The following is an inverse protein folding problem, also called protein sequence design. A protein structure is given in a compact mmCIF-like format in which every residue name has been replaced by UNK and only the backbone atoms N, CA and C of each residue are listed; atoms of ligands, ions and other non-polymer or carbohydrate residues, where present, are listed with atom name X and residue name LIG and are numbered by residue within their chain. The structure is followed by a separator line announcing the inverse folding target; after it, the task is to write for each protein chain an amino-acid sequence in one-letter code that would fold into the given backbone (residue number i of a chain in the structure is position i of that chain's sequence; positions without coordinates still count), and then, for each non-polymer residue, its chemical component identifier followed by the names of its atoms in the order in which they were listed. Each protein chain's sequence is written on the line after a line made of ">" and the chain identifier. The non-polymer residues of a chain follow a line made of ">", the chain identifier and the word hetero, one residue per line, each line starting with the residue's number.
data_IF_879901530914
#
_entry.id   IF_879901530914
#
_cell.length_a   1.000
_cell.length_b   1.000
_cell.length_c   1.000
_cell.angle_alpha   90.00
_cell.angle_beta   90.00
_cell.angle_gamma   90.00
#
_symmetry.space_group_name_H-M   'P 1'
#
loop_
_entity.id
_entity.type
_entity.pdbx_description
1 polymer ?
#
# COMPACT_ATOMS: atom_id res chain seq x y z
N UNK A 1 -25.91 54.36 16.07
CA UNK A 1 -26.35 53.17 17.32
C UNK A 1 -25.35 52.49 16.96
N UNK A 2 -24.50 52.31 18.87
CA UNK A 2 -23.92 51.45 19.33
C UNK A 2 -24.35 49.90 19.49
N UNK A 3 -23.86 48.99 18.65
CA UNK A 3 -24.30 47.79 19.29
C UNK A 3 -23.14 47.34 20.70
N UNK A 4 -23.98 46.73 21.86
CA UNK A 4 -23.65 46.61 23.30
C UNK A 4 -23.15 45.33 22.72
N UNK A 5 -22.65 44.80 22.40
CA UNK A 5 -21.99 43.40 22.37
C UNK A 5 -21.88 42.92 24.26
N UNK A 6 -22.60 41.51 24.47
CA UNK A 6 -22.76 41.56 26.05
C UNK A 6 -21.36 41.12 26.20
N UNK A 7 -20.61 40.46 27.24
CA UNK A 7 -19.37 39.74 27.42
C UNK A 7 -19.29 38.19 27.21
N UNK A 8 -20.71 37.38 27.35
CA UNK A 8 -20.53 36.11 26.93
C UNK A 8 -20.28 36.03 25.84
N UNK A 9 -20.93 36.75 24.47
CA UNK A 9 -20.72 36.64 22.95
C UNK A 9 -19.28 36.69 22.93
N UNK A 10 -18.44 37.91 23.74
CA UNK A 10 -16.89 37.66 23.41
C UNK A 10 -15.96 36.05 23.64
N UNK A 11 -16.48 35.73 24.75
CA UNK A 11 -15.40 34.42 25.56
C UNK A 11 -16.07 33.17 24.22
N UNK A 12 -17.42 33.39 23.70
CA UNK A 12 -18.04 32.38 22.45
C UNK A 12 -16.83 32.25 21.52
N UNK A 13 -16.94 33.31 21.17
CA UNK A 13 -16.07 33.81 19.65
C UNK A 13 -14.67 33.73 19.53
N UNK A 14 -14.27 34.29 21.06
CA UNK A 14 -12.52 33.65 20.89
C UNK A 14 -12.42 32.40 21.36
N UNK A 15 -13.26 31.22 21.69
CA UNK A 15 -12.88 29.91 21.91
C UNK A 15 -13.40 29.83 20.38
N UNK A 16 -13.93 29.45 19.11
CA UNK A 16 -14.15 29.23 18.05
C UNK A 16 -13.14 30.13 17.11
N UNK A 17 -12.44 30.80 17.84
CA UNK A 17 -10.94 31.84 16.88
C UNK A 17 -9.98 30.28 16.79
N UNK A 18 -9.59 30.07 18.45
CA UNK A 18 -8.71 28.83 18.92
C UNK A 18 -8.98 27.81 18.55
N UNK A 19 -10.21 27.52 18.26
CA UNK A 19 -10.24 26.34 17.75
C UNK A 19 -10.07 26.03 15.98
N UNK A 20 -9.91 27.15 15.37
CA UNK A 20 -9.93 27.37 14.13
C UNK A 20 -8.05 27.12 13.11
N UNK A 21 -7.22 27.38 14.34
CA UNK A 21 -5.51 26.41 13.94
C UNK A 21 -5.53 25.80 14.14
N UNK A 22 -6.36 24.13 13.37
CA UNK A 22 -5.32 23.24 13.58
C UNK A 22 -3.42 23.70 13.01
N UNK A 23 -3.13 22.97 13.41
CA UNK A 23 -1.38 22.94 13.07
C UNK A 23 -1.37 21.92 11.93
N UNK A 24 -0.83 21.14 11.12
CA UNK A 24 -0.01 20.09 11.01
C UNK A 24 1.54 20.03 11.40
N UNK A 25 2.03 19.39 11.98
CA UNK A 25 3.54 19.38 12.20
C UNK A 25 4.07 17.94 11.30
N UNK A 26 4.86 18.28 10.23
CA UNK A 26 5.01 17.10 9.35
C UNK A 26 6.47 16.52 9.85
N UNK A 27 6.44 15.45 10.30
CA UNK A 27 7.11 14.47 10.31
C UNK A 27 7.53 13.24 9.74
N UNK A 28 8.93 12.74 9.68
CA UNK A 28 8.99 11.62 8.95
C UNK A 28 9.54 10.69 9.79
N UNK A 29 9.40 9.08 9.48
CA UNK A 29 9.76 8.30 10.10
C UNK A 29 10.51 6.85 9.23
N UNK A 30 10.94 5.73 9.69
CA UNK A 30 11.36 5.25 8.52
C UNK A 30 11.11 3.59 9.15
N UNK A 31 10.80 2.57 8.02
CA UNK A 31 9.75 1.35 8.25
C UNK A 31 10.54 0.57 7.11
N UNK A 32 10.78 -0.64 7.57
CA UNK A 32 11.43 -1.52 6.85
C UNK A 32 10.04 -2.35 6.59
N UNK A 33 9.56 -2.83 5.15
CA UNK A 33 9.30 -3.87 4.63
C UNK A 33 10.02 -4.76 3.97
N UNK A 34 9.36 -5.88 4.41
CA UNK A 34 9.42 -7.77 3.88
C UNK A 34 8.45 -7.93 3.45
N UNK A 35 9.13 -8.99 2.34
CA UNK A 35 7.74 -9.81 1.51
C UNK A 35 8.49 -11.22 1.73
N UNK A 36 7.43 -12.09 1.96
CA UNK A 36 7.96 -14.03 1.94
C UNK A 36 7.02 -14.31 1.74
N UNK A 37 7.46 -15.33 0.92
CA UNK A 37 5.82 -16.78 0.39
C UNK A 37 6.69 -17.87 -0.52
N UNK A 38 5.16 -18.54 -0.66
CA UNK A 38 5.73 -19.75 -1.20
C UNK A 38 4.95 -19.89 -2.78
N UNK A 39 5.44 -20.49 -3.76
CA UNK A 39 5.27 -20.74 -5.10
C UNK A 39 5.03 -21.95 -5.64
N UNK A 40 3.46 -22.52 -5.34
CA UNK A 40 2.84 -23.71 -5.44
C UNK A 40 2.56 -23.96 -6.69
N UNK A 41 2.09 -25.05 -7.01
CA UNK A 41 1.32 -25.77 -8.84
C UNK A 41 0.24 -25.73 -8.18
N UNK A 42 -0.45 -26.31 -9.48
CA UNK A 42 -1.79 -26.77 -9.18
C UNK A 42 -2.58 -28.47 -7.97
N UNK A 43 -1.08 -28.64 -7.80
CA UNK A 43 -1.28 -30.06 -7.54
C UNK A 43 -0.76 -29.25 -5.73
N UNK A 44 -0.12 -28.33 -5.47
CA UNK A 44 0.09 -28.00 -4.23
C UNK A 44 1.76 -28.76 -4.40
N UNK A 45 2.41 -28.90 -5.10
CA UNK A 45 3.77 -28.95 -5.18
C UNK A 45 4.72 -27.68 -5.29
N UNK A 46 6.12 -27.84 -4.91
CA UNK A 46 6.94 -26.32 -4.53
C UNK A 46 7.34 -26.26 -6.05
N UNK A 47 7.25 -24.84 -6.23
CA UNK A 47 7.61 -24.48 -7.82
C UNK A 47 8.96 -23.79 -7.61
N UNK A 48 9.94 -24.47 -8.20
CA UNK A 48 11.41 -24.65 -7.57
C UNK A 48 11.85 -23.23 -9.04
N UNK A 49 12.66 -22.69 -8.30
CA UNK A 49 13.84 -22.41 -9.44
C UNK A 49 13.38 -20.61 -10.17
N UNK A 50 12.30 -20.41 -10.27
CA UNK A 50 11.49 -19.43 -10.98
C UNK A 50 11.59 -18.47 -10.32
N UNK A 51 11.74 -17.48 -11.07
CA UNK A 51 11.64 -15.64 -10.99
C UNK A 51 10.16 -14.62 -10.64
N UNK A 52 10.36 -14.33 -9.21
CA UNK A 52 9.71 -13.59 -8.56
C UNK A 52 9.62 -12.12 -8.80
N UNK A 53 8.96 -11.17 -9.15
CA UNK A 53 9.60 -10.03 -9.27
C UNK A 53 8.72 -9.31 -8.08
N UNK A 54 9.10 -8.51 -7.32
CA UNK A 54 8.61 -7.89 -6.00
C UNK A 54 8.97 -6.72 -6.01
N UNK A 55 7.65 -5.09 -6.34
CA UNK A 55 7.83 -4.16 -6.56
C UNK A 55 7.38 -3.43 -4.99
N UNK A 56 8.45 -2.43 -4.50
CA UNK A 56 7.90 -1.23 -3.18
C UNK A 56 7.32 -0.13 -4.44
N UNK A 57 6.51 0.41 -5.09
CA UNK A 57 6.00 1.61 -5.54
C UNK A 57 6.59 3.05 -4.74
N UNK A 58 6.77 3.84 -5.45
CA UNK A 58 7.30 4.95 -5.70
C UNK A 58 6.50 5.86 -4.84
N UNK A 59 5.26 5.67 -4.65
CA UNK A 59 4.34 6.58 -3.68
C UNK A 59 4.52 5.73 -2.33
N UNK A 60 4.96 4.75 -2.13
CA UNK A 60 4.62 4.50 -1.07
C UNK A 60 5.60 5.58 0.00
N UNK A 61 4.65 5.55 1.22
CA UNK A 61 5.23 6.53 2.28
C UNK A 61 5.00 7.86 1.63
N UNK A 62 4.81 8.25 0.58
CA UNK A 62 3.69 9.11 0.35
C UNK A 62 1.85 9.39 0.92
N UNK A 63 1.53 10.26 1.30
CA UNK A 63 0.08 10.87 1.68
C UNK A 63 -0.58 11.26 0.24
N UNK A 64 -1.86 11.15 0.96
CA UNK A 64 -2.58 11.60 -0.71
C UNK A 64 -2.26 13.49 -1.14
N UNK A 65 -1.82 14.00 0.01
CA UNK A 65 -1.68 15.63 -0.48
C UNK A 65 -0.14 15.62 -0.77
N UNK A 66 0.46 14.75 -0.58
CA UNK A 66 2.02 14.58 -0.87
C UNK A 66 1.81 14.15 -2.68
N UNK A 67 0.71 13.46 -3.11
CA UNK A 67 0.76 12.52 -4.36
C UNK A 67 -0.02 13.60 -5.30
N UNK A 68 -0.84 15.00 -4.26
CA UNK A 68 -1.71 15.94 -5.10
C UNK A 68 -1.11 16.78 -5.92
N UNK A 69 0.27 17.35 -4.53
CA UNK A 69 1.08 18.31 -5.07
C UNK A 69 2.10 18.24 -5.96
N UNK A 70 2.52 16.61 -6.00
CA UNK A 70 3.48 16.33 -6.12
C UNK A 70 3.89 15.67 -6.99
N UNK A 71 5.04 14.49 -7.56
CA UNK A 71 5.66 12.99 -8.08
C UNK A 71 6.55 12.38 -7.18
N UNK A 72 6.16 11.22 -7.28
CA UNK A 72 7.11 10.80 -6.17
C UNK A 72 8.58 11.02 -5.95
N UNK A 73 9.06 10.62 -7.31
CA UNK A 73 10.32 11.79 -7.40
C UNK A 73 10.85 12.95 -6.92
N UNK A 74 9.98 13.86 -7.36
CA UNK A 74 9.84 15.49 -6.80
C UNK A 74 10.86 14.78 -5.07
N UNK A 75 10.21 14.17 -4.29
CA UNK A 75 10.42 13.90 -2.84
C UNK A 75 11.84 12.89 -2.53
N UNK A 76 12.30 12.28 -4.01
CA UNK A 76 13.13 11.42 -3.88
C UNK A 76 12.81 10.25 -3.75
N UNK A 77 10.99 9.71 -3.86
CA UNK A 77 10.94 8.43 -3.94
C UNK A 77 11.27 7.48 -5.51
N UNK A 78 11.36 6.88 -5.52
CA UNK A 78 11.24 5.92 -6.90
C UNK A 78 11.16 4.34 -6.78
N UNK A 79 10.83 3.48 -7.53
CA UNK A 79 10.37 2.12 -6.91
C UNK A 79 11.25 1.35 -6.72
N UNK A 80 11.39 0.67 -5.43
CA UNK A 80 11.91 -0.36 -5.45
C UNK A 80 11.80 -1.92 -6.37
N UNK A 81 12.70 -2.02 -7.06
CA UNK A 81 12.46 -3.79 -7.60
C UNK A 81 13.03 -4.80 -7.82
N UNK A 82 12.98 -5.82 -7.08
CA UNK A 82 13.89 -6.79 -7.06
C UNK A 82 13.51 -8.36 -7.72
N UNK A 83 14.29 -8.79 -8.70
CA UNK A 83 13.35 -10.40 -8.70
C UNK A 83 14.39 -11.24 -7.69
N UNK A 84 13.65 -11.88 -7.47
CA UNK A 84 13.66 -13.13 -6.45
C UNK A 84 14.05 -14.81 -6.60
N UNK A 85 14.16 -15.50 -6.74
CA UNK A 85 14.22 -17.00 -7.22
C UNK A 85 13.87 -18.20 -6.15
N UNK A 86 12.51 -18.04 -6.39
CA UNK A 86 11.84 -19.36 -5.59
C UNK A 86 13.12 -20.87 -5.26
N UNK A 87 13.40 -20.71 -3.73
CA UNK A 87 14.03 -22.14 -3.73
C UNK A 87 13.87 -23.49 -3.88
N UNK A 88 14.34 -24.79 -3.12
CA UNK A 88 14.11 -26.17 -3.31
C UNK A 88 12.42 -26.30 -2.92
N UNK A 89 11.97 -25.80 -1.50
CA UNK A 89 10.68 -25.56 -1.39
C UNK A 89 9.61 -24.48 -1.77
N UNK A 90 10.26 -23.67 -3.30
CA UNK A 90 9.29 -23.17 -3.88
C UNK A 90 9.25 -21.63 -3.19
N UNK A 91 9.65 -21.63 -1.96
CA UNK A 91 9.81 -20.37 -1.42
C UNK A 91 10.72 -19.45 -1.91
N UNK A 92 10.28 -18.00 -1.38
CA UNK A 92 10.89 -16.84 -1.47
C UNK A 92 10.77 -15.72 -0.69
N UNK A 93 11.95 -14.81 -0.30
CA UNK A 93 11.98 -13.76 0.21
C UNK A 93 12.79 -12.35 -0.23
N UNK A 94 12.27 -11.13 0.27
CA UNK A 94 12.99 -10.13 -0.12
C UNK A 94 12.31 -9.18 1.15
N UNK A 95 13.77 -8.58 1.59
CA UNK A 95 13.45 -7.03 2.13
C UNK A 95 13.95 -6.05 1.70
N UNK A 96 12.95 -4.63 1.42
CA UNK A 96 13.32 -3.40 0.53
C UNK A 96 13.88 -2.99 1.66
N UNK A 97 14.75 -1.90 0.96
CA UNK A 97 15.36 -0.97 1.70
C UNK A 97 14.60 -0.17 2.35
N UNK A 98 15.43 0.65 3.55
CA UNK A 98 14.61 1.85 4.77
C UNK A 98 13.77 2.44 3.75
N UNK A 99 12.11 2.64 3.80
CA UNK A 99 11.38 3.93 3.30
C UNK A 99 11.24 5.00 4.38
N UNK A 100 11.59 6.28 3.83
CA UNK A 100 10.94 7.37 4.82
C UNK A 100 9.99 8.00 4.19
N UNK A 101 8.73 8.03 5.32
CA UNK A 101 7.36 8.04 5.14
C UNK A 101 6.81 9.31 5.98
N UNK A 102 6.26 10.10 5.07
CA UNK A 102 5.72 11.57 6.00
C UNK A 102 4.24 10.92 6.78
N UNK A 103 4.45 11.31 8.11
CA UNK A 103 3.33 11.26 9.32
C UNK A 103 2.85 12.70 8.69
N UNK A 104 1.65 12.50 9.28
CA UNK A 104 0.34 14.26 9.19
C UNK A 104 0.12 13.96 10.89
N UNK A 105 -0.12 15.14 11.79
CA UNK A 105 -0.10 15.07 13.28
C UNK A 105 -0.96 16.51 13.26
N UNK A 106 -2.26 16.12 13.43
CA UNK A 106 -3.25 17.00 13.71
C UNK A 106 -2.78 17.49 15.54
N UNK A 107 -2.28 19.03 15.53
CA UNK A 107 -2.72 19.38 16.62
C UNK A 107 -4.33 20.14 16.69
N UNK A 108 -4.85 19.30 17.57
CA UNK A 108 -5.83 20.47 18.25
C UNK A 108 -5.89 20.75 19.11
N UNK A 109 -5.74 22.26 19.61
CA UNK A 109 -5.52 22.81 20.74
C UNK A 109 -7.12 23.10 21.19
N UNK A 110 -7.69 22.36 22.72
CA UNK A 110 -6.38 21.95 23.69
C UNK A 110 -6.24 20.40 23.44
N UNK A 111 -7.03 19.60 23.13
CA UNK A 111 -7.35 18.45 22.84
C UNK A 111 -5.94 17.34 22.79
N UNK A 112 -4.99 18.09 22.43
CA UNK A 112 -3.12 17.46 22.14
C UNK A 112 -3.66 17.11 20.02
N UNK A 113 -2.48 16.32 20.23
CA UNK A 113 -2.07 15.44 18.99
C UNK A 113 -2.70 14.15 18.44
N UNK A 114 -4.18 14.36 17.75
CA UNK A 114 -4.19 12.87 16.98
C UNK A 114 -2.86 12.07 16.18
N UNK A 115 -2.49 11.26 16.22
CA UNK A 115 -1.52 10.45 15.79
C UNK A 115 -2.11 9.93 14.67
N UNK A 116 -1.81 10.21 13.44
CA UNK A 116 -2.08 9.86 11.99
C UNK A 116 -1.58 7.94 12.20
N UNK A 117 -2.06 7.08 11.82
CA UNK A 117 -1.57 5.98 12.02
C UNK A 117 -0.71 5.86 10.67
N UNK A 118 0.07 4.95 10.53
CA UNK A 118 1.42 4.34 9.80
C UNK A 118 1.08 4.14 8.44
N UNK A 119 1.43 4.48 7.21
CA UNK A 119 0.47 3.77 5.94
C UNK A 119 0.71 2.72 6.19
N UNK A 120 -0.47 2.06 5.30
CA UNK A 120 -0.66 0.79 5.49
C UNK A 120 0.18 -0.06 4.59
N UNK A 121 0.90 -0.98 4.82
CA UNK A 121 2.27 -1.01 3.60
C UNK A 121 0.97 -1.72 2.47
N UNK A 122 1.82 -1.78 1.22
CA UNK A 122 1.63 -2.29 0.25
C UNK A 122 2.46 -1.94 -0.61
N UNK A 123 2.47 -3.43 -1.73
CA UNK A 123 3.53 -3.77 -2.52
C UNK A 123 3.33 -4.72 -4.15
N UNK A 124 3.92 -4.71 -4.88
CA UNK A 124 3.23 -5.57 -6.17
C UNK A 124 4.46 -6.38 -6.16
N UNK A 125 3.51 -7.86 -6.35
CA UNK A 125 4.09 -9.48 -6.75
C UNK A 125 3.73 -9.69 -7.99
N UNK A 126 4.99 -9.82 -8.81
CA UNK A 126 4.90 -10.66 -10.10
C UNK A 126 5.05 -11.69 -10.37
N UNK A 127 4.32 -13.00 -10.58
CA UNK A 127 4.84 -14.62 -11.19
C UNK A 127 5.19 -14.55 -12.34
N UNK A 128 6.29 -15.68 -12.61
CA UNK A 128 6.90 -15.90 -13.59
C UNK A 128 5.64 -16.00 -15.20
N UNK A 129 4.62 -16.43 -14.93
CA UNK A 129 3.94 -17.15 -16.05
C UNK A 129 2.51 -15.76 -15.89
N UNK A 130 2.88 -15.14 -15.12
CA UNK A 130 1.78 -13.87 -15.44
C UNK A 130 2.03 -12.32 -16.58
N UNK A 131 2.89 -12.76 -16.84
CA UNK A 131 3.32 -11.91 -18.28
C UNK A 131 3.71 -10.55 -17.50
N UNK A 132 2.50 -9.42 -17.92
CA UNK A 132 2.72 -8.07 -17.19
C UNK A 132 1.60 -7.99 -16.15
N UNK A 133 1.34 -8.78 -15.76
CA UNK A 133 0.04 -8.94 -14.36
C UNK A 133 0.97 -8.79 -13.42
N UNK A 134 0.82 -8.05 -12.24
CA UNK A 134 1.05 -7.81 -10.72
C UNK A 134 -0.56 -7.87 -10.19
N UNK A 135 -0.01 -8.67 -8.80
CA UNK A 135 -0.68 -9.09 -7.72
C UNK A 135 -0.40 -7.69 -7.09
N UNK A 136 -0.80 -6.86 -7.04
CA UNK A 136 -1.53 -5.69 -5.52
C UNK A 136 -1.71 -6.23 -4.71
N UNK A 137 -1.16 -5.77 -3.10
CA UNK A 137 -1.42 -6.49 -2.18
C UNK A 137 -1.18 -5.70 -1.14
N UNK A 138 -2.30 -5.28 -0.41
CA UNK A 138 -2.29 -3.99 0.62
C UNK A 138 -2.85 -4.78 1.62
N UNK A 139 -2.85 -3.96 2.90
CA UNK A 139 -3.56 -4.13 3.96
C UNK A 139 -4.58 -3.31 3.76
N UNK A 140 -5.95 -3.10 4.28
CA UNK A 140 -6.97 -2.45 4.81
C UNK A 140 -7.97 -3.36 5.56
N UNK A 141 -7.87 -2.15 6.88
CA UNK A 141 -8.83 -2.51 8.27
C UNK A 141 -8.50 -4.06 8.61
N UNK A 142 -6.91 -4.04 8.66
CA UNK A 142 -6.66 -5.89 9.21
C UNK A 142 -6.67 -6.93 8.19
N UNK A 143 -7.07 -6.62 6.98
CA UNK A 143 -7.70 -8.09 6.11
C UNK A 143 -6.75 -7.42 4.97
N UNK A 144 -6.23 -8.51 4.56
CA UNK A 144 -4.86 -8.59 3.55
C UNK A 144 -5.90 -8.34 1.88
N UNK A 145 -5.89 -7.53 0.90
CA UNK A 145 -6.56 -6.95 0.27
C UNK A 145 -6.17 -6.71 -1.08
N UNK A 146 -6.30 -7.82 -2.12
CA UNK A 146 -5.19 -8.07 -3.02
C UNK A 146 -6.55 -7.71 -4.32
N UNK A 147 -5.62 -7.75 -5.27
CA UNK A 147 -5.95 -6.94 -6.71
C UNK A 147 -5.07 -7.38 -7.64
N UNK A 148 -5.66 -8.38 -8.83
CA UNK A 148 -4.33 -8.47 -10.28
C UNK A 148 -4.50 -7.26 -11.58
N UNK A 149 -3.49 -6.58 -11.59
CA UNK A 149 -3.49 -5.30 -12.50
C UNK A 149 -2.15 -5.74 -13.48
N UNK A 150 -3.00 -5.04 -15.02
CA UNK A 150 -1.91 -5.42 -15.61
C UNK A 150 -1.03 -4.26 -16.38
N UNK A 151 0.19 -4.30 -16.32
CA UNK A 151 1.02 -3.39 -16.06
C UNK A 151 1.35 -2.51 -14.45
N UNK A 152 3.17 -2.75 -14.49
CA UNK A 152 3.69 -2.27 -13.41
C UNK A 152 2.84 -0.40 -13.44
N UNK A 153 2.21 0.42 -12.44
CA UNK A 153 1.99 1.35 -12.21
C UNK A 153 2.71 2.11 -11.81
N UNK A 154 2.93 2.98 -12.13
CA UNK A 154 4.00 4.39 -11.60
C UNK A 154 3.70 4.74 -9.99
N UNK A 155 2.60 4.61 -9.94
CA UNK A 155 1.83 4.76 -8.23
C UNK A 155 1.01 3.94 -8.16
N UNK A 156 0.85 3.30 -7.13
CA UNK A 156 -0.25 2.97 -5.47
C UNK A 156 -1.57 3.71 -6.58
N UNK A 157 -1.39 4.80 -6.45
CA UNK A 157 -2.84 5.37 -6.36
C UNK A 157 -3.58 5.51 -8.21
N UNK A 158 -2.64 5.26 -9.04
CA UNK A 158 -2.82 5.01 -10.04
C UNK A 158 -3.56 4.01 -10.55
N UNK A 159 -3.56 2.35 -9.51
CA UNK A 159 -4.05 1.36 -9.27
C UNK A 159 -6.11 1.75 -9.61
N UNK A 160 -6.44 2.65 -10.31
CA UNK A 160 -7.44 2.58 -11.00
C UNK A 160 -8.20 1.11 -10.65
N UNK A 161 -9.40 0.63 -9.90
CA UNK A 161 -10.13 -0.34 -9.73
C UNK A 161 -10.89 -0.50 -11.14
N UNK A 162 -9.94 -0.48 -12.32
CA UNK A 162 -10.34 -1.20 -13.49
C UNK A 162 -10.18 -2.65 -13.04
N UNK A 163 -11.02 -3.81 -12.74
CA UNK A 163 -10.99 -4.43 -12.51
C UNK A 163 -11.45 -5.09 -13.95
N UNK A 164 -10.87 -4.90 -15.14
CA UNK A 164 -10.74 -5.15 -15.96
C UNK A 164 -9.73 -6.75 -16.34
N UNK A 165 -10.13 -7.97 -15.53
CA UNK A 165 -10.45 -9.15 -16.26
C UNK A 165 -8.86 -9.85 -16.70
N UNK A 166 -7.94 -9.58 -15.82
CA UNK A 166 -6.70 -10.52 -16.07
C UNK A 166 -6.98 -11.68 -16.14
N UNK A 167 -6.92 -12.63 -16.50
CA UNK A 167 -6.70 -14.33 -15.99
C UNK A 167 -5.99 -14.61 -15.11
N UNK A 168 -6.91 -14.65 -13.47
CA UNK A 168 -6.20 -15.11 -12.05
C UNK A 168 -5.31 -16.57 -12.67
N UNK A 169 -4.00 -15.70 -12.67
CA UNK A 169 -2.91 -17.42 -12.46
C UNK A 169 -3.10 -17.92 -11.43
N UNK A 170 -2.99 -17.84 -10.55
CA UNK A 170 -3.05 -17.89 -8.85
C UNK A 170 -3.77 -17.88 -8.04
N UNK A 171 -4.16 -18.43 -7.09
CA UNK A 171 -4.88 -18.14 -5.71
C UNK A 171 -3.84 -17.52 -5.15
N UNK A 172 -3.84 -16.99 -4.10
CA UNK A 172 -3.16 -16.29 -2.88
C UNK A 172 -3.57 -15.88 -1.90
N UNK A 173 -3.37 -16.45 -0.78
CA UNK A 173 -3.51 -16.19 0.84
C UNK A 173 -2.40 -15.87 0.75
N UNK A 174 -2.53 -15.29 2.45
CA UNK A 174 -1.79 -15.04 2.84
C UNK A 174 -1.75 -13.96 4.03
N UNK A 175 -0.88 -13.31 5.39
CA UNK A 175 -1.10 -12.51 5.85
C UNK A 175 0.28 -11.57 6.37
N UNK A 176 -0.24 -10.46 7.06
CA UNK A 176 0.86 -9.42 7.16
C UNK A 176 0.94 -9.62 8.69
N UNK A 177 2.36 -9.31 8.96
CA UNK A 177 2.93 -9.27 10.52
C UNK A 177 3.73 -8.18 10.83
N UNK A 178 3.61 -7.78 11.71
CA UNK A 178 4.27 -6.41 12.32
C UNK A 178 5.46 -6.68 12.81
N UNK A 179 6.54 -6.31 11.72
CA UNK A 179 7.90 -6.22 12.41
C UNK A 179 8.58 -5.15 13.36
N UNK A 180 8.98 -5.79 14.28
CA UNK A 180 9.53 -5.02 15.33
C UNK A 180 11.11 -5.25 15.60
N UNK A 181 11.94 -6.06 14.81
CA UNK A 181 13.44 -6.33 14.93
C UNK A 181 13.98 -4.99 14.44
N UNK A 182 15.06 -4.80 15.47
CA UNK A 182 15.75 -3.74 15.96
C UNK A 182 15.48 -2.59 16.13
N UNK A 183 14.48 -2.55 16.69
CA UNK A 183 13.68 -1.25 17.45
C UNK A 183 13.01 -0.12 16.32
N UNK A 184 12.83 -1.03 14.78
CA UNK A 184 12.27 0.23 13.78
C UNK A 184 10.67 -0.91 14.02
N UNK A 185 9.97 -0.31 13.25
CA UNK A 185 8.82 -0.25 13.36
C UNK A 185 8.59 -0.82 11.52
N UNK A 186 8.51 -2.20 11.09
CA UNK A 186 8.09 -2.45 9.90
C UNK A 186 7.15 -3.51 9.58
N UNK A 187 6.87 -4.53 8.72
CA UNK A 187 5.80 -5.07 7.94
C UNK A 187 6.76 -6.68 7.41
N UNK A 188 6.21 -7.54 7.58
CA UNK A 188 6.42 -8.85 6.78
C UNK A 188 5.25 -9.38 6.31
N UNK A 189 5.22 -9.21 5.61
CA UNK A 189 3.93 -9.87 4.33
C UNK A 189 4.17 -11.64 3.94
N UNK A 190 3.48 -12.40 4.22
CA UNK A 190 3.70 -13.75 3.97
C UNK A 190 2.64 -14.26 3.07
N UNK A 191 2.78 -14.46 2.45
CA UNK A 191 2.25 -15.15 0.57
C UNK A 191 2.50 -16.21 0.16
N UNK A 192 1.63 -17.14 -0.15
CA UNK A 192 1.16 -18.37 -0.59
C UNK A 192 0.31 -18.06 -1.48
N UNK A 193 1.15 -18.28 -2.79
CA UNK A 193 0.28 -18.18 -4.24
C UNK A 193 0.24 -19.79 -4.80
N UNK A 194 -0.83 -19.80 -5.23
CA UNK A 194 -1.19 -21.08 -5.49
C UNK A 194 -1.41 -21.37 -6.47
N UNK A 195 -0.61 -21.69 -8.09
CA UNK A 195 -1.58 -22.07 -9.52
C UNK A 195 -2.58 -22.76 -9.40
N UNK A 196 -3.45 -21.65 -10.46
CA UNK A 196 -5.04 -22.67 -10.49
C UNK A 196 -4.53 -23.43 -11.81
N UNK A 197 -5.79 -24.40 -11.92
CA UNK A 197 -5.79 -25.06 -13.46
C UNK A 197 -6.20 -24.00 -14.32
N UNK A 198 -5.27 -24.88 -15.05
CA UNK A 198 -5.46 -24.14 -17.08
C UNK A 198 -7.00 -23.66 -17.06
N UNK A 199 -7.78 -24.48 -16.61
CA UNK A 199 -9.28 -25.05 -16.63
C UNK A 199 -9.62 -23.26 -16.22
N UNK A 200 -9.56 -22.91 -14.74
CA UNK A 200 -9.66 -21.81 -13.96
C UNK A 200 -9.10 -20.84 -14.23
N UNK A 201 -7.70 -20.68 -15.11
CA UNK A 201 -7.38 -19.54 -15.68
C UNK A 201 -8.69 -18.53 -16.55
N UNK A 202 -9.64 -18.23 -16.16
CA UNK A 202 -10.70 -18.20 -16.98
C UNK A 202 -10.22 -16.35 -17.13
N UNK A 203 -9.86 -16.31 -18.61
CA UNK A 203 -9.89 -14.93 -19.13
C UNK A 203 -10.98 -14.44 -18.70
N UNK A 204 -11.73 -12.88 -17.77
CA UNK A 204 -12.29 -12.51 -17.67
C UNK A 204 -12.53 -11.70 -18.69
N UNK A 205 -13.56 -11.91 -20.00
CA UNK A 205 -14.12 -11.29 -21.00
C UNK A 205 -14.07 -9.65 -20.56
N UNK A 206 -13.32 -8.69 -21.60
CA UNK A 206 -13.35 -7.44 -20.81
C UNK A 206 -14.81 -7.01 -21.01
N UNK A 207 -15.44 -6.63 -20.11
CA UNK A 207 -17.09 -6.44 -20.25
C UNK A 207 -17.30 -5.02 -20.73
N UNK A 208 -16.98 -5.09 -22.04
CA UNK A 208 -17.19 -3.49 -22.75
C UNK A 208 -18.32 -2.68 -22.11
N UNK A 209 -17.79 -1.64 -21.28
CA UNK A 209 -18.43 -0.42 -20.84
C UNK A 209 -18.57 0.49 -21.91
N UNK A 210 -19.56 -0.04 -22.57
CA UNK A 210 -20.05 1.06 -23.96
C UNK A 210 -20.65 2.40 -23.04
N UNK A 211 -20.35 3.43 -23.41
CA UNK A 211 -21.05 4.48 -22.71
C UNK A 211 -22.44 4.56 -22.88
N UNK A 212 -23.44 4.50 -22.34
CA UNK A 212 -24.72 4.84 -22.13
C UNK A 212 -24.85 6.52 -21.77
#
# INVERSE_FOLDING_TARGET
>A
MKAILTPALRTVAALTVLLSTACTIPTSSLTTLSVSGQLLDERGGPVVGKPVEVVLPAAYGLNEIDLEYGRPSSYGHSDQRAVVYTDALGAFSHTFAPVEYSEQFWLLPPLGTLPESDPEPGFLVRLPDTGEAYYSIRMAQDELVYGVYVNAPGSMSELTTTAAAAARPAELDGSLMEDNRDGAKGWIAKLDFRYLPRSERVRARPRSLLPQ
#
